data_IF_559112963980
#
_entry.id   IF_559112963980
#
_cell.length_a   1.000
_cell.length_b   1.000
_cell.length_c   1.000
_cell.angle_alpha   90.00
_cell.angle_beta   90.00
_cell.angle_gamma   90.00
#
_symmetry.space_group_name_H-M   'P 1'
#
loop_
_entity.id
_entity.type
_entity.pdbx_description
1 polymer ?
#
# COMPACT_ATOMS: atom_id res chain seq x y z
N UNK A 1 -28.43 -1.23 -8.81
CA UNK A 1 -27.47 -0.27 -8.80
C UNK A 1 -25.94 -1.19 -7.96
N UNK A 2 -24.99 -1.21 -8.68
CA UNK A 2 -24.09 -2.29 -7.91
C UNK A 2 -23.33 -1.03 -7.27
N UNK A 3 -23.49 -1.07 -5.61
CA UNK A 3 -22.58 -0.70 -4.96
C UNK A 3 -21.27 -0.85 -4.84
N UNK A 4 -20.38 0.23 -6.10
CA UNK A 4 -18.84 0.26 -6.16
C UNK A 4 -17.98 0.01 -4.69
N UNK A 5 -17.77 -1.14 -4.51
CA UNK A 5 -16.98 -1.39 -3.25
C UNK A 5 -15.71 -0.73 -3.33
N UNK A 6 -15.21 0.28 -2.90
CA UNK A 6 -14.39 1.29 -2.81
C UNK A 6 -13.30 0.21 -3.14
N UNK A 7 -12.07 0.06 -3.56
CA UNK A 7 -10.36 -0.50 -3.76
C UNK A 7 -9.79 -0.34 -2.64
N UNK A 8 -9.37 -1.25 -1.84
CA UNK A 8 -8.77 -1.03 -0.90
C UNK A 8 -7.14 -1.50 -0.90
N UNK A 9 -6.41 -0.08 -1.03
CA UNK A 9 -4.94 -0.09 -0.68
C UNK A 9 -4.04 0.25 0.39
N UNK A 10 -3.36 -0.78 0.66
CA UNK A 10 -2.28 -0.32 1.67
C UNK A 10 -1.30 -0.14 1.23
N UNK A 11 -0.61 1.20 1.87
CA UNK A 11 0.26 1.50 1.81
C UNK A 11 1.61 1.75 2.73
N UNK A 12 2.82 1.16 2.55
CA UNK A 12 3.54 0.86 3.53
C UNK A 12 5.02 1.72 3.47
N UNK A 13 5.09 2.07 4.78
CA UNK A 13 6.36 3.06 4.11
C UNK A 13 7.56 3.21 5.60
N UNK A 14 8.52 3.89 5.46
CA UNK A 14 9.39 4.42 6.45
C UNK A 14 9.07 6.15 6.85
N UNK A 15 7.86 6.66 6.75
CA UNK A 15 7.78 8.21 6.10
C UNK A 15 8.18 8.69 7.49
N UNK A 16 7.52 8.14 8.22
CA UNK A 16 7.64 8.49 10.06
C UNK A 16 9.05 8.83 10.51
N UNK A 17 9.69 7.46 10.06
CA UNK A 17 11.32 7.62 10.77
C UNK A 17 12.32 8.35 9.94
N UNK A 18 12.08 8.68 8.43
CA UNK A 18 12.98 9.22 7.10
C UNK A 18 12.44 10.87 7.24
N UNK A 19 11.17 11.44 7.49
CA UNK A 19 10.62 12.73 7.31
C UNK A 19 9.52 13.34 8.41
N UNK A 20 9.57 12.35 9.94
CA UNK A 20 9.50 12.78 10.53
C UNK A 20 7.64 12.88 10.68
N UNK A 21 6.78 13.01 9.63
CA UNK A 21 5.35 12.66 9.37
C UNK A 21 5.06 11.48 9.31
N UNK A 22 3.71 10.52 9.77
CA UNK A 22 3.33 9.50 9.11
C UNK A 22 2.88 9.24 8.02
N UNK A 23 2.74 8.01 7.27
CA UNK A 23 2.11 8.06 5.76
C UNK A 23 0.61 8.11 5.82
N UNK A 24 0.18 8.35 6.97
CA UNK A 24 -1.47 8.99 6.55
C UNK A 24 -1.40 10.54 6.61
N UNK A 25 -0.62 11.13 6.85
CA UNK A 25 -0.63 12.54 6.52
C UNK A 25 -0.27 12.45 5.29
N UNK A 26 0.79 11.98 4.84
CA UNK A 26 1.10 11.90 3.26
C UNK A 26 0.03 11.41 2.17
N UNK A 27 -0.73 10.55 2.49
CA UNK A 27 -1.74 9.70 1.77
C UNK A 27 -2.81 10.86 1.66
N UNK A 28 -3.04 11.39 2.66
CA UNK A 28 -4.65 12.98 3.07
C UNK A 28 -4.02 13.86 1.85
N UNK A 29 -2.46 14.05 1.87
CA UNK A 29 -2.04 15.08 1.04
C UNK A 29 -2.11 14.67 -0.64
N UNK A 30 -1.61 13.59 -1.04
CA UNK A 30 -1.89 13.55 -1.94
C UNK A 30 -3.12 12.77 -2.71
N UNK A 31 -3.49 12.05 -2.07
CA UNK A 31 -5.31 12.02 -2.51
C UNK A 31 -6.17 12.88 -2.27
N UNK A 32 -5.90 14.09 -1.67
CA UNK A 32 -6.79 15.94 -1.60
C UNK A 32 -7.05 16.38 -2.69
N UNK A 33 -8.84 17.17 -2.72
CA UNK A 33 -9.85 16.80 -4.11
C UNK A 33 -8.85 18.12 -4.94
N UNK A 34 -7.63 18.82 -4.15
CA UNK A 34 -6.64 19.93 -5.17
C UNK A 34 -6.05 18.74 -5.60
N UNK A 35 -5.47 18.00 -6.08
CA UNK A 35 -4.39 17.06 -6.78
C UNK A 35 -5.11 16.22 -7.04
N UNK A 36 -6.05 15.60 -6.66
CA UNK A 36 -6.96 14.82 -7.17
C UNK A 36 -8.97 14.41 -7.45
N UNK A 37 -9.35 14.61 -8.99
CA UNK A 37 -11.04 14.63 -8.41
C UNK A 37 -11.43 14.11 -7.62
N UNK A 38 -12.42 14.38 -6.78
CA UNK A 38 -13.34 13.37 -5.71
C UNK A 38 -13.70 12.09 -6.86
N UNK A 39 -14.05 12.35 -8.16
CA UNK A 39 -15.09 11.25 -9.26
C UNK A 39 -13.87 9.89 -9.11
N UNK A 40 -12.40 10.76 -8.88
CA UNK A 40 -11.35 9.24 -8.71
C UNK A 40 -11.01 8.65 -7.29
N UNK A 41 -10.59 9.56 -6.59
CA UNK A 41 -10.45 9.33 -5.47
C UNK A 41 -11.15 8.60 -4.37
N UNK A 42 -12.52 8.81 -4.44
CA UNK A 42 -14.31 8.02 -4.28
C UNK A 42 -14.20 6.52 -4.56
N UNK A 43 -12.96 6.20 -5.77
CA UNK A 43 -12.87 4.40 -5.78
C UNK A 43 -11.81 4.08 -5.01
N UNK A 44 -11.20 4.95 -4.11
CA UNK A 44 -10.10 3.93 -3.17
C UNK A 44 -10.08 4.25 -2.05
N UNK A 45 -9.90 3.03 -0.86
CA UNK A 45 -9.44 3.66 0.61
C UNK A 45 -7.91 3.16 0.80
N UNK A 46 -7.42 4.38 0.96
CA UNK A 46 -5.88 4.51 1.02
C UNK A 46 -5.91 4.15 2.61
N UNK A 47 -5.21 3.14 2.78
CA UNK A 47 -4.22 3.08 4.24
C UNK A 47 -3.40 3.06 4.15
N UNK A 48 -2.68 3.87 5.47
CA UNK A 48 -0.95 3.91 5.39
C UNK A 48 -1.22 2.71 6.83
N UNK A 49 0.92 1.69 6.44
CA UNK A 49 0.96 1.64 7.61
C UNK A 49 2.71 2.05 7.71
N UNK A 50 2.90 2.51 8.99
CA UNK A 50 4.27 3.42 9.21
C UNK A 50 4.99 2.04 10.40
N UNK A 51 6.05 1.85 9.45
CA UNK A 51 6.93 0.86 9.13
C UNK A 51 8.03 1.45 10.25
N UNK A 52 8.57 0.57 11.23
CA UNK A 52 9.36 0.77 11.88
C UNK A 52 10.59 0.32 11.58
N UNK A 53 12.03 1.16 11.72
CA UNK A 53 13.25 1.53 11.33
C UNK A 53 13.89 0.51 11.10
N UNK A 54 13.82 -0.49 12.49
CA UNK A 54 14.34 -1.80 13.51
C UNK A 54 13.49 -2.82 13.03
N UNK A 55 12.17 -2.90 12.57
CA UNK A 55 11.57 -3.71 11.66
C UNK A 55 10.90 -4.37 12.98
N UNK A 56 10.71 -3.90 13.88
CA UNK A 56 9.93 -3.89 15.41
C UNK A 56 8.49 -4.04 15.11
N UNK A 57 7.67 -3.93 14.21
CA UNK A 57 6.53 -3.63 14.15
C UNK A 57 6.05 -5.21 12.82
N UNK A 58 6.92 -5.84 12.53
CA UNK A 58 6.49 -6.75 11.02
C UNK A 58 5.64 -7.69 11.44
N UNK A 59 5.15 -7.88 12.84
CA UNK A 59 4.46 -9.02 13.30
C UNK A 59 3.17 -8.29 13.03
N UNK A 60 2.68 -6.99 13.19
CA UNK A 60 1.72 -6.13 13.58
C UNK A 60 1.61 -5.87 11.66
N UNK A 61 2.67 -6.11 10.91
CA UNK A 61 2.12 -5.76 9.49
C UNK A 61 1.74 -7.26 8.71
N UNK A 62 2.48 -8.51 9.47
CA UNK A 62 1.70 -9.31 8.70
C UNK A 62 0.07 -9.65 9.70
N UNK A 63 -0.45 -9.01 10.75
CA UNK A 63 -1.43 -9.38 11.35
C UNK A 63 -2.44 -8.40 10.62
N UNK A 64 -2.08 -6.93 9.78
CA UNK A 64 -3.17 -6.24 9.51
C UNK A 64 -3.31 -6.30 8.15
N UNK A 65 -2.37 -7.47 7.60
CA UNK A 65 -2.23 -7.76 6.15
C UNK A 65 -3.55 -8.69 6.24
N UNK A 66 -3.78 -9.64 6.81
CA UNK A 66 -4.99 -10.81 7.56
C UNK A 66 -5.79 -10.70 7.82
N UNK A 67 -5.95 -9.02 8.55
CA UNK A 67 -7.27 -8.26 8.76
C UNK A 67 -8.50 -8.13 7.82
N UNK A 68 -7.88 -7.65 6.84
CA UNK A 68 -8.35 -7.00 5.35
C UNK A 68 -8.14 -7.78 4.33
N UNK A 69 -9.07 -7.71 3.56
CA UNK A 69 -8.79 -7.87 1.87
C UNK A 69 -8.24 -6.79 1.24
N UNK A 70 -7.33 -6.78 0.66
CA UNK A 70 -6.72 -5.67 0.27
C UNK A 70 -6.65 -5.92 -1.59
N UNK A 71 -6.90 -5.05 -2.47
CA UNK A 71 -6.50 -5.26 -3.89
C UNK A 71 -5.60 -5.26 -4.15
N UNK A 72 -4.59 -3.85 -3.28
CA UNK A 72 -3.17 -3.50 -3.64
C UNK A 72 -2.64 -3.12 -2.75
N UNK A 73 -0.81 -3.49 -2.31
CA UNK A 73 -0.14 -3.02 -1.60
C UNK A 73 0.87 -2.08 -2.21
N UNK A 74 1.01 -1.43 -1.66
CA UNK A 74 2.14 -0.05 -2.02
C UNK A 74 3.42 -0.59 -1.09
N UNK A 75 4.59 -0.93 -1.83
CA UNK A 75 6.01 -1.37 -0.72
C UNK A 75 6.78 -0.12 -1.59
N UNK A 76 7.90 -0.55 -0.48
CA UNK A 76 9.08 0.33 -0.84
C UNK A 76 9.24 2.39 -1.09
N UNK A 77 7.79 2.70 -0.70
CA UNK A 77 8.01 4.20 -0.06
C UNK A 77 8.89 4.23 1.47
N UNK A 78 10.21 4.97 0.79
CA UNK A 78 11.47 5.34 1.93
C UNK A 78 11.85 4.08 2.44
N UNK A 79 11.80 3.18 2.00
CA UNK A 79 12.99 1.91 2.28
C UNK A 79 13.56 1.42 1.39
N UNK A 80 13.21 1.51 0.25
CA UNK A 80 13.90 1.06 -1.10
C UNK A 80 14.89 1.75 -1.54
N UNK A 81 14.44 3.33 -1.62
CA UNK A 81 15.90 4.28 -1.94
C UNK A 81 16.96 4.24 -1.05
N UNK A 82 16.94 3.94 0.18
CA UNK A 82 17.92 3.57 1.14
C UNK A 82 18.77 2.67 1.77
N UNK A 83 19.86 2.46 1.06
CA UNK A 83 20.65 1.07 1.64
C UNK A 83 20.53 0.47 2.83
N UNK A 84 20.82 1.25 3.40
CA UNK A 84 20.89 1.02 5.19
C UNK A 84 19.00 -0.32 5.48
N UNK A 85 18.15 0.16 4.92
CA UNK A 85 17.03 -0.51 5.28
C UNK A 85 16.88 -1.76 3.93
N UNK A 86 17.79 -2.03 2.82
CA UNK A 86 17.40 -3.10 1.86
C UNK A 86 17.34 -4.17 2.73
N UNK A 87 17.52 -4.93 3.86
CA UNK A 87 16.62 -6.16 4.65
C UNK A 87 15.26 -5.90 5.24
N UNK A 88 15.37 -4.79 5.37
CA UNK A 88 13.88 -4.49 6.49
C UNK A 88 13.01 -4.44 5.08
N UNK A 89 13.37 -3.71 3.87
CA UNK A 89 13.02 -4.04 2.74
C UNK A 89 12.32 -5.32 2.26
N UNK A 90 13.51 -6.02 2.00
CA UNK A 90 13.20 -7.56 1.86
C UNK A 90 12.83 -8.57 2.37
N UNK A 91 12.28 -8.08 3.81
CA UNK A 91 11.48 -8.54 4.62
C UNK A 91 10.45 -8.31 4.72
N UNK A 92 9.77 -7.12 4.38
CA UNK A 92 8.11 -6.58 4.07
C UNK A 92 7.90 -7.04 2.86
N UNK A 93 8.73 -7.45 1.87
CA UNK A 93 8.31 -7.77 0.75
C UNK A 93 8.08 -9.19 0.73
N UNK A 94 8.64 -9.91 1.21
CA UNK A 94 8.40 -11.41 1.69
C UNK A 94 7.23 -11.51 2.63
N UNK A 95 6.89 -10.67 3.80
CA UNK A 95 5.52 -10.92 4.00
C UNK A 95 4.73 -10.63 2.93
N UNK A 96 4.96 -9.35 2.40
CA UNK A 96 3.72 -9.05 1.66
C UNK A 96 3.35 -10.21 0.52
N UNK A 97 4.74 -10.96 -0.32
CA UNK A 97 4.50 -11.89 -1.03
C UNK A 97 3.81 -13.35 -0.22
N UNK A 98 4.35 -13.56 0.71
CA UNK A 98 3.74 -14.38 1.19
C UNK A 98 2.14 -14.82 1.34
N UNK A 99 1.70 -13.19 2.10
CA UNK A 99 0.25 -13.08 2.41
C UNK A 99 -0.36 -13.30 1.00
N UNK A 100 0.24 -12.66 -0.02
CA UNK A 100 -0.43 -13.18 -1.73
C UNK A 100 -0.70 -14.47 -2.24
N UNK A 101 0.45 -15.32 -1.72
CA UNK A 101 0.39 -16.62 -2.39
C UNK A 101 -0.08 -17.67 -1.17
N UNK A 102 -0.40 -17.14 -0.25
CA UNK A 102 -1.73 -17.88 0.57
C UNK A 102 -3.17 -17.62 0.44
N UNK A 103 -3.31 -16.40 0.67
CA UNK A 103 -4.72 -16.43 0.04
C UNK A 103 -4.91 -17.14 -1.60
N UNK A 104 -3.79 -16.83 -2.59
CA UNK A 104 -4.35 -17.90 -3.42
C UNK A 104 -4.42 -19.45 -3.53
N UNK A 105 -3.72 -19.33 -2.27
CA UNK A 105 -3.89 -21.12 -2.14
C UNK A 105 -5.51 -21.38 -1.39
N UNK A 106 -5.69 -20.51 -0.80
CA UNK A 106 -7.25 -21.12 -0.03
C UNK A 106 -8.41 -20.31 -0.79
N UNK A 107 -7.94 -20.04 -1.97
CA UNK A 107 -9.45 -19.81 -2.94
C UNK A 107 -8.85 -19.38 -4.47
N UNK A 108 -8.88 -20.33 -5.14
CA UNK A 108 -8.70 -19.45 -6.50
C UNK A 108 -9.30 -18.80 -6.99
N UNK A 109 -10.59 -18.29 -6.59
CA UNK A 109 -11.70 -18.02 -7.16
C UNK A 109 -11.04 -16.00 -6.84
N UNK A 110 -10.47 -15.54 -5.90
CA UNK A 110 -10.14 -14.33 -5.19
C UNK A 110 -9.09 -14.04 -6.07
N UNK A 111 -9.31 -12.24 -6.46
CA UNK A 111 -8.22 -11.65 -7.06
C UNK A 111 -7.22 -11.94 -6.25
N UNK A 112 -6.01 -11.69 -6.61
CA UNK A 112 -5.02 -11.78 -5.86
C UNK A 112 -4.34 -10.09 -5.91
N UNK A 113 -4.22 -9.79 -4.58
CA UNK A 113 -3.95 -8.31 -4.58
C UNK A 113 -2.28 -7.85 -5.02
N UNK A 114 -2.34 -6.77 -6.02
CA UNK A 114 -1.07 -6.22 -6.84
C UNK A 114 -0.20 -5.55 -5.59
N UNK A 115 1.19 -6.25 -6.02
CA UNK A 115 2.06 -5.59 -5.07
C UNK A 115 2.68 -4.83 -6.02
N UNK A 116 3.04 -3.53 -5.21
CA UNK A 116 2.91 -2.02 -6.34
C UNK A 116 4.17 -1.39 -5.51
N UNK A 117 5.09 -0.95 -6.97
CA UNK A 117 6.18 -0.18 -6.57
C UNK A 117 6.21 0.95 -6.49
N UNK A 118 6.25 2.07 -5.82
CA UNK A 118 6.14 3.48 -5.87
C UNK A 118 7.47 4.03 -6.13
N UNK A 119 7.76 5.27 -6.87
CA UNK A 119 9.51 6.27 -6.87
C UNK A 119 9.48 6.66 -5.51
N UNK A 120 7.94 7.39 -4.67
CA UNK A 120 7.82 8.54 -3.87
C UNK A 120 6.67 8.79 -3.99
N UNK A 121 6.64 10.04 -3.06
CA UNK A 121 4.87 10.53 -2.52
C UNK A 121 4.03 11.20 -4.20
N UNK A 122 5.09 11.87 -5.03
CA UNK A 122 4.58 12.07 -5.83
C UNK A 122 4.19 11.45 -7.22
N UNK A 123 4.60 10.05 -7.29
CA UNK A 123 3.57 8.64 -8.07
C UNK A 123 3.10 7.92 -7.56
N UNK A 124 2.48 8.36 -6.13
CA UNK A 124 1.45 7.36 -5.31
C UNK A 124 0.29 7.42 -6.26
N UNK A 125 -0.14 8.08 -6.56
CA UNK A 125 -1.79 8.69 -6.80
C UNK A 125 -1.52 7.87 -8.86
N UNK A 126 -0.72 8.48 -8.85
CA UNK A 126 0.02 7.72 -10.73
C UNK A 126 -0.13 6.03 -10.49
N UNK A 127 0.89 5.61 -9.81
CA UNK A 127 1.13 4.17 -9.43
C UNK A 127 -0.22 3.34 -9.34
N UNK A 128 -0.64 4.23 -8.55
CA UNK A 128 -2.28 3.41 -8.04
C UNK A 128 -3.21 3.24 -9.36
N UNK A 129 -3.54 4.69 -9.77
CA UNK A 129 -4.04 4.44 -11.13
C UNK A 129 -3.61 3.58 -12.47
N UNK A 130 -2.39 3.41 -12.57
CA UNK A 130 -1.92 2.63 -13.15
C UNK A 130 -2.15 0.81 -13.05
N UNK A 131 -2.17 1.48 -12.06
CA UNK A 131 -2.74 -0.63 -11.63
C UNK A 131 -4.04 -0.77 -11.36
N UNK A 132 -5.13 0.24 -11.10
CA UNK A 132 -6.67 0.52 -11.30
C UNK A 132 -7.01 1.24 -12.18
N UNK A 133 -6.64 1.23 -13.47
CA UNK A 133 -7.35 1.69 -14.89
C UNK A 133 -9.11 1.76 -14.26
N UNK A 134 -9.46 3.19 -14.61
CA UNK A 134 -11.18 3.31 -15.17
C UNK A 134 -11.37 1.70 -16.11
N UNK A 135 -12.56 0.74 -15.31
CA UNK A 135 -12.90 0.14 -15.94
C UNK A 135 -13.92 1.12 -17.12
N UNK A 136 -14.17 0.94 -18.07
CA UNK A 136 -15.24 1.46 -19.40
C UNK A 136 -15.72 0.60 -19.85
#
# INVERSE_FOLDING_TARGET
MATSTSVPILTISLSRHLHGHGIAESLKEQWSVTKVPTSTSSRFTNIGFDLDAQGANLGELESHLKESEWSGIIVGWCSRGNIEFTELFESVVAICVNYIVERKRGDVSQKEPKLIFCRGPGDLVNATLRNFPNQD
#
